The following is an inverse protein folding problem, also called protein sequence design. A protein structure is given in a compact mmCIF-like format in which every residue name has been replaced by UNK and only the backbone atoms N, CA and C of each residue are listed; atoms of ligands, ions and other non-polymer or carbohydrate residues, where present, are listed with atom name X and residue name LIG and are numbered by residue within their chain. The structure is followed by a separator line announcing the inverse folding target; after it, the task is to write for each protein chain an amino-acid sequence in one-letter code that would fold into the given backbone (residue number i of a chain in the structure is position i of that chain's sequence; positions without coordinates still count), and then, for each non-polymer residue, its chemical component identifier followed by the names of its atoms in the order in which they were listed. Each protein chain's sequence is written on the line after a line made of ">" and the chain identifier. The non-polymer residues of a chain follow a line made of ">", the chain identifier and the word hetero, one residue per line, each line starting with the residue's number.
data_IF_814628521894
#
_entry.id   IF_814628521894
#
_cell.length_a   1.000
_cell.length_b   1.000
_cell.length_c   1.000
_cell.angle_alpha   90.00
_cell.angle_beta   90.00
_cell.angle_gamma   90.00
#
_symmetry.space_group_name_H-M   'P 1'
#
loop_
_entity.id
_entity.type
_entity.pdbx_description
1 polymer ?
#
# COMPACT_ATOMS: atom_id res chain seq x y z
N UNK A 1 -1.74 1.76 16.89
CA UNK A 1 -0.62 2.66 16.13
C UNK A 1 -1.12 2.16 14.42
N UNK A 2 -1.49 2.95 13.85
CA UNK A 2 -1.70 2.88 12.55
C UNK A 2 -0.89 2.13 11.30
N UNK A 3 -0.46 1.21 10.52
CA UNK A 3 0.48 0.36 9.61
C UNK A 3 0.72 1.51 8.61
N UNK A 4 2.38 1.94 8.53
CA UNK A 4 2.81 2.51 7.51
C UNK A 4 4.14 2.02 6.60
N UNK A 5 3.74 2.14 5.37
CA UNK A 5 5.48 1.88 4.65
C UNK A 5 6.48 2.10 5.11
N UNK A 6 7.64 1.91 5.40
CA UNK A 6 8.75 2.40 5.50
C UNK A 6 9.83 1.71 4.36
N UNK A 7 10.72 2.31 4.18
CA UNK A 7 12.13 2.13 2.57
C UNK A 7 12.67 2.52 3.02
N UNK A 8 14.11 1.20 2.89
CA UNK A 8 14.79 1.04 3.40
C UNK A 8 15.95 1.89 1.91
N UNK A 9 16.92 2.81 2.37
CA UNK A 9 17.76 3.18 0.89
C UNK A 9 18.58 2.47 0.34
N UNK A 10 18.85 2.03 -0.82
CA UNK A 10 20.33 1.02 -0.92
C UNK A 10 21.33 2.23 -0.66
N UNK A 11 22.56 1.49 -0.09
CA UNK A 11 23.86 2.00 0.47
C UNK A 11 23.78 2.76 1.30
N UNK A 12 22.32 2.80 2.18
CA UNK A 12 22.15 4.02 3.45
C UNK A 12 21.26 2.59 4.19
N UNK A 13 22.11 2.69 6.07
CA UNK A 13 21.97 1.62 6.88
C UNK A 13 20.79 2.61 7.15
N UNK A 14 19.88 3.45 6.56
CA UNK A 14 18.88 4.23 6.86
C UNK A 14 17.06 3.76 6.66
N UNK A 15 16.54 3.69 7.09
CA UNK A 15 14.93 3.56 6.82
C UNK A 15 14.10 4.99 6.92
N UNK A 16 13.23 4.94 6.35
CA UNK A 16 12.52 6.21 6.53
C UNK A 16 11.13 6.17 6.47
N UNK A 17 10.04 6.82 6.65
CA UNK A 17 8.53 6.55 6.54
C UNK A 17 8.68 7.01 5.52
N UNK A 18 7.96 5.85 4.16
CA UNK A 18 7.38 5.85 2.68
C UNK A 18 5.98 6.55 2.32
N UNK A 19 4.83 5.66 3.23
CA UNK A 19 3.39 6.19 2.92
C UNK A 19 2.59 5.84 4.05
N UNK A 20 1.53 6.43 4.33
CA UNK A 20 0.82 6.54 5.33
C UNK A 20 -0.41 7.28 4.53
N UNK A 21 -1.19 5.70 4.37
CA UNK A 21 -2.28 6.50 3.87
C UNK A 21 -3.62 7.19 4.93
N UNK A 22 -4.41 7.59 4.23
CA UNK A 22 -5.24 8.67 5.09
C UNK A 22 -6.47 7.44 5.70
N UNK A 23 -6.95 7.60 6.72
CA UNK A 23 -8.08 7.41 6.95
C UNK A 23 -9.34 7.17 6.73
N UNK A 24 -9.83 6.43 6.72
CA UNK A 24 -9.98 5.19 7.61
C UNK A 24 -8.47 4.04 7.29
N UNK A 25 -7.97 4.11 5.88
CA UNK A 25 -7.22 3.13 4.80
C UNK A 25 -5.55 3.17 5.69
N UNK A 26 -5.41 3.19 6.53
CA UNK A 26 -4.24 3.23 7.84
C UNK A 26 -3.94 2.29 8.45
N UNK A 27 -3.84 1.22 7.25
CA UNK A 27 -3.84 -0.32 7.51
C UNK A 27 -2.93 -1.03 6.03
N UNK A 28 -2.03 -0.58 5.80
CA UNK A 28 -1.08 -0.93 4.42
C UNK A 28 -0.23 -2.34 5.07
N UNK A 29 -0.46 -2.87 4.15
CA UNK A 29 0.11 -4.77 3.79
C UNK A 29 0.55 -4.80 2.35
N UNK A 30 1.03 -5.60 2.05
CA UNK A 30 1.85 -6.30 0.48
C UNK A 30 2.44 -5.55 -0.26
N UNK A 31 3.18 -4.46 -0.18
CA UNK A 31 3.80 -3.41 -1.20
C UNK A 31 4.40 -3.96 -1.95
N UNK A 32 4.34 -4.06 -3.34
CA UNK A 32 4.80 -4.13 -4.68
C UNK A 32 4.84 -2.87 -5.41
N UNK A 33 6.69 -2.75 -5.58
CA UNK A 33 6.45 -2.10 -7.05
C UNK A 33 6.43 -2.46 -8.57
N UNK A 34 6.02 -2.05 -9.14
CA UNK A 34 5.84 -2.27 -10.64
C UNK A 34 7.69 -2.33 -11.52
N UNK A 35 7.08 -2.77 -12.05
CA UNK A 35 8.88 -2.67 -13.35
C UNK A 35 9.56 -1.00 -13.32
N UNK A 36 10.71 -1.04 -12.54
CA UNK A 36 11.34 0.58 -12.83
C UNK A 36 10.59 1.47 -11.51
N UNK A 37 9.47 1.04 -10.63
CA UNK A 37 9.19 1.73 -9.39
C UNK A 37 8.90 3.11 -9.44
N UNK A 38 7.84 3.15 -10.51
CA UNK A 38 7.22 4.21 -10.45
C UNK A 38 5.64 4.08 -10.15
N UNK A 39 5.10 2.97 -10.09
CA UNK A 39 4.16 2.62 -9.07
C UNK A 39 3.99 1.57 -8.23
N UNK A 40 4.12 1.61 -6.73
CA UNK A 40 3.45 1.20 -6.11
C UNK A 40 1.90 0.60 -5.56
N UNK A 41 1.88 -0.94 -5.64
CA UNK A 41 0.36 -1.18 -5.29
C UNK A 41 0.59 -1.86 -4.10
N UNK A 42 -0.76 -1.95 -3.03
CA UNK A 42 -0.66 -2.35 -1.96
C UNK A 42 -1.93 -2.74 -1.83
N UNK A 43 -2.40 -3.53 -0.97
CA UNK A 43 -3.30 -3.78 0.34
C UNK A 43 -3.74 -2.76 1.04
N UNK A 44 -4.92 -2.27 1.66
CA UNK A 44 -5.04 -1.77 2.96
C UNK A 44 -6.39 -1.82 3.20
N UNK A 45 -6.79 -2.22 4.97
CA UNK A 45 -8.14 -1.96 5.51
C UNK A 45 -8.83 -1.06 5.93
N UNK A 46 -10.14 -0.62 5.91
CA UNK A 46 -10.49 -0.07 7.48
C UNK A 46 -10.26 -0.07 8.61
N UNK A 47 -9.78 -1.33 8.92
CA UNK A 47 -9.93 -2.02 10.29
C UNK A 47 -9.64 -3.64 9.89
N UNK A 48 -9.76 -4.31 11.03
CA UNK A 48 -8.95 -5.59 11.10
C UNK A 48 -7.62 -6.00 10.58
N UNK A 49 -7.00 -7.11 10.44
CA UNK A 49 -5.67 -7.62 10.16
C UNK A 49 -5.40 -8.87 9.81
N UNK A 50 -6.44 -9.64 10.03
CA UNK A 50 -6.64 -11.32 9.74
C UNK A 50 -6.87 -11.39 8.79
N UNK A 51 -5.73 -11.77 7.91
CA UNK A 51 -5.33 -11.89 6.28
C UNK A 51 -5.81 -12.33 5.53
N UNK A 52 -6.74 -13.46 6.26
CA UNK A 52 -8.00 -14.47 5.54
C UNK A 52 -9.41 -13.52 5.54
N UNK A 53 -9.52 -13.09 6.45
CA UNK A 53 -10.89 -12.69 6.31
C UNK A 53 -10.61 -11.13 6.58
N UNK A 54 -10.23 -10.19 6.87
CA UNK A 54 -10.09 -8.85 7.12
C UNK A 54 -10.28 -8.14 4.96
N UNK A 55 -10.97 -6.93 4.95
CA UNK A 55 -11.05 -6.30 3.97
C UNK A 55 -10.50 -5.26 3.74
N UNK A 56 -9.42 -6.20 3.00
CA UNK A 56 -8.69 -5.14 2.40
C UNK A 56 -8.98 -4.40 1.11
N UNK A 57 -8.64 -3.64 0.38
CA UNK A 57 -8.95 -2.84 -0.54
C UNK A 57 -7.62 -2.82 -1.27
N UNK A 58 -7.09 -2.70 -2.93
CA UNK A 58 -6.37 -2.84 -3.35
C UNK A 58 -6.24 -1.23 -3.88
N UNK A 59 -5.29 0.01 -3.78
CA UNK A 59 -4.62 0.75 -3.66
C UNK A 59 -3.24 0.92 -4.78
N UNK A 60 -3.48 2.06 -5.72
CA UNK A 60 -2.48 2.50 -6.45
C UNK A 60 -1.48 3.88 -6.29
N UNK A 61 -0.69 4.09 -5.75
CA UNK A 61 0.45 5.35 -5.86
C UNK A 61 1.20 5.53 -6.79
N UNK A 62 0.73 6.75 -7.45
CA UNK A 62 2.54 7.08 -8.05
C UNK A 62 3.63 7.52 -6.98
N UNK A 63 4.80 6.89 -7.22
CA UNK A 63 5.99 6.85 -6.21
C UNK A 63 6.55 8.29 -6.07
N UNK A 64 6.07 8.88 -5.14
CA UNK A 64 6.49 10.44 -4.63
C UNK A 64 5.17 11.19 -4.63
N UNK A 65 3.82 10.84 -4.79
CA UNK A 65 2.84 12.01 -4.78
C UNK A 65 2.58 12.06 -3.61
N UNK A 66 1.65 12.61 -2.95
CA UNK A 66 0.92 12.33 -1.54
C UNK A 66 0.01 11.65 -1.87
N UNK A 67 0.04 11.42 -0.30
CA UNK A 67 -0.40 10.09 0.30
C UNK A 67 -2.31 10.29 0.07
N UNK A 68 -2.54 11.27 -0.32
CA UNK A 68 -3.89 11.67 -0.22
C UNK A 68 -4.72 11.42 -1.51
N UNK A 69 -3.32 11.44 -2.72
CA UNK A 69 -3.49 11.20 -3.95
C UNK A 69 -3.30 9.00 -4.31
N UNK A 70 -3.47 8.64 -3.62
CA UNK A 70 -3.92 7.03 -3.55
C UNK A 70 -4.90 7.07 -4.23
N UNK A 71 -4.91 6.42 -5.35
CA UNK A 71 -6.13 5.71 -6.02
C UNK A 71 -6.57 4.11 -5.35
N UNK A 72 -7.54 3.91 -4.81
CA UNK A 72 -8.90 2.70 -4.68
C UNK A 72 -8.70 1.79 -6.04
N UNK A 73 -8.41 0.92 -6.12
CA UNK A 73 -8.95 0.11 -7.02
C UNK A 73 -10.21 -0.91 -6.99
N UNK A 74 -10.47 -1.35 -5.74
CA UNK A 74 -11.50 -2.78 -5.26
C UNK A 74 -12.55 -1.49 -4.62
N UNK A 75 -13.28 -1.99 -4.68
CA UNK A 75 -14.64 -1.18 -4.00
C UNK A 75 -15.49 -2.47 -3.34
N UNK A 76 -15.28 -3.69 -3.31
CA UNK A 76 -16.42 -5.03 -2.65
C UNK A 76 -15.27 -5.45 -1.75
N UNK A 77 -16.61 -5.73 -0.46
CA UNK A 77 -16.18 -5.88 1.27
C UNK A 77 -15.46 -6.97 0.96
N UNK A 78 -14.93 -8.06 0.34
CA UNK A 78 -14.63 -8.70 0.37
C UNK A 78 -12.84 -8.85 -0.03
N UNK A 79 -12.31 -9.86 0.81
CA UNK A 79 -10.93 -9.87 0.71
C UNK A 79 -10.50 -9.43 0.02
N UNK A 80 -9.49 -8.65 -0.86
CA UNK A 80 -8.70 -8.19 -1.64
C UNK A 80 -7.40 -8.19 -1.36
N UNK A 81 -6.25 -9.10 -1.66
CA UNK A 81 -5.47 -9.48 -0.94
C UNK A 81 -3.95 -9.78 -2.35
N UNK A 82 -2.99 -9.27 -1.60
CA UNK A 82 -1.93 -10.01 -2.61
C UNK A 82 -1.72 -9.11 -3.95
N UNK A 83 -1.82 -8.40 -3.75
CA UNK A 83 -1.68 -7.45 -5.22
C UNK A 83 -0.15 -7.65 -6.26
N UNK A 84 -0.29 -7.34 -7.17
CA UNK A 84 0.77 -7.67 -8.12
C UNK A 84 0.27 -6.70 -9.18
N UNK A 85 0.91 -5.96 -10.02
CA UNK A 85 0.99 -4.52 -10.69
C UNK A 85 2.09 -4.89 -12.07
N UNK A 86 1.97 -5.22 -13.29
CA UNK A 86 2.83 -5.69 -14.50
C UNK A 86 2.20 -4.50 -15.72
N UNK A 87 2.93 -3.33 -15.75
CA UNK A 87 3.32 -2.05 -16.24
C UNK A 87 4.69 -1.85 -16.79
N UNK A 88 4.68 -0.93 -18.42
CA UNK A 88 5.80 -0.48 -18.75
C UNK A 88 6.50 -0.02 -17.98
#
# INVERSE_FOLDING_TARGET
>A
MENRLYRQIPGKDMVEPWLDLPAPYSHEYFPKLNRGGRYLVLGASAGGHEHDVADYEIFLWQVGAPADQVQRLTFHSGNDNWPDIYTD
#
